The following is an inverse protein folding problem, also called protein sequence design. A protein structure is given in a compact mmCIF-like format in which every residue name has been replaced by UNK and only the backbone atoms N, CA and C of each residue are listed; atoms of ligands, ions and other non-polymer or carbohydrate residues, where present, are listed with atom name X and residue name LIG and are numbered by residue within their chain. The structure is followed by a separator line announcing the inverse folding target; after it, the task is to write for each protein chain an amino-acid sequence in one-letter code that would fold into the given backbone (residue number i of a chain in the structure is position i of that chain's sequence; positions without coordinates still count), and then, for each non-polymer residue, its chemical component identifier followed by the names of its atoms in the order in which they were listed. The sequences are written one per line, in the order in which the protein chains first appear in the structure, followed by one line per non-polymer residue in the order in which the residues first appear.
data_IF_931649901176
#
_entry.id   IF_931649901176
#
_cell.length_a   1.000
_cell.length_b   1.000
_cell.length_c   1.000
_cell.angle_alpha   90.00
_cell.angle_beta   90.00
_cell.angle_gamma   90.00
#
_symmetry.space_group_name_H-M   'P 1'
#
loop_
_entity.id
_entity.type
_entity.pdbx_description
1 polymer ?
#
# COMPACT_ATOMS: atom_id res chain seq x y z
N UNK A 1 6.04 3.29 22.36
CA UNK A 1 7.50 3.25 22.68
C UNK A 1 7.84 4.16 21.15
N UNK A 2 8.07 3.77 20.05
CA UNK A 2 8.13 3.94 19.08
C UNK A 2 8.06 5.71 18.45
N UNK A 3 7.37 6.26 19.23
CA UNK A 3 6.73 7.15 18.86
C UNK A 3 7.47 8.43 19.91
N UNK A 4 7.97 7.62 21.02
CA UNK A 4 8.77 9.05 21.71
C UNK A 4 10.35 8.88 21.35
N UNK A 5 11.05 7.70 21.24
CA UNK A 5 12.63 7.67 20.12
C UNK A 5 12.58 8.47 19.16
N UNK A 6 11.44 8.28 17.95
CA UNK A 6 11.12 9.22 17.17
C UNK A 6 11.30 10.71 17.30
N UNK A 7 10.52 10.92 17.98
CA UNK A 7 10.83 12.54 18.38
C UNK A 7 11.82 12.90 19.49
N UNK A 8 12.66 12.19 20.44
CA UNK A 8 13.91 12.40 20.94
C UNK A 8 14.85 12.61 19.66
N UNK A 9 15.38 11.42 18.58
CA UNK A 9 16.03 11.78 17.37
C UNK A 9 16.07 13.10 17.32
N UNK A 10 14.59 13.22 16.53
CA UNK A 10 14.79 14.57 15.99
C UNK A 10 14.86 15.96 16.90
N UNK A 11 15.05 15.44 17.94
CA UNK A 11 15.14 16.57 18.90
C UNK A 11 16.85 16.51 18.92
N UNK A 12 17.50 15.88 19.17
CA UNK A 12 18.99 15.55 18.94
C UNK A 12 19.65 16.20 17.48
N UNK A 13 18.81 15.82 16.68
CA UNK A 13 19.30 16.23 15.65
C UNK A 13 18.96 17.76 15.02
N UNK A 14 17.93 18.29 15.72
CA UNK A 14 17.71 20.25 15.73
C UNK A 14 18.94 20.64 16.63
N UNK A 15 19.03 20.10 17.65
CA UNK A 15 20.03 20.32 18.56
C UNK A 15 21.45 20.64 17.95
N UNK A 16 21.75 19.35 17.69
CA UNK A 16 22.90 19.38 16.32
C UNK A 16 22.88 20.58 15.33
N UNK A 17 22.03 20.39 14.51
CA UNK A 17 21.75 21.64 13.50
C UNK A 17 21.81 23.02 14.29
N UNK A 18 20.95 23.08 15.76
CA UNK A 18 21.43 24.71 16.27
C UNK A 18 23.08 25.13 16.61
N UNK A 19 23.24 24.03 16.82
CA UNK A 19 24.90 23.98 17.45
C UNK A 19 25.88 24.45 16.24
N UNK A 20 25.81 23.80 15.00
CA UNK A 20 26.17 23.79 13.81
C UNK A 20 26.46 25.07 13.19
N UNK A 21 24.77 25.91 13.18
CA UNK A 21 24.47 27.09 12.69
C UNK A 21 24.50 28.24 13.86
N UNK A 22 24.79 28.05 15.21
CA UNK A 22 24.69 29.30 16.31
C UNK A 22 25.47 29.65 16.98
N UNK A 23 26.33 28.30 16.91
CA UNK A 23 27.74 27.73 17.92
C UNK A 23 27.22 27.57 19.31
N UNK A 24 28.03 27.71 20.62
CA UNK A 24 27.71 27.11 21.71
C UNK A 24 27.03 28.43 22.76
N UNK A 25 26.74 29.57 21.81
CA UNK A 25 26.57 30.42 22.37
C UNK A 25 24.85 31.07 21.64
N UNK A 26 23.79 30.61 21.97
CA UNK A 26 22.36 31.15 21.09
C UNK A 26 22.08 32.39 20.70
N UNK A 27 23.01 33.00 20.18
CA UNK A 27 22.75 34.67 19.94
C UNK A 27 21.88 34.48 18.49
N UNK A 28 20.63 34.25 18.21
CA UNK A 28 19.61 34.18 17.47
C UNK A 28 19.61 35.35 17.04
N UNK A 29 19.73 36.49 17.32
CA UNK A 29 19.56 37.69 16.10
C UNK A 29 20.81 38.26 15.32
N UNK A 30 21.95 38.70 15.73
CA UNK A 30 22.46 39.33 15.37
C UNK A 30 23.84 38.59 14.29
N UNK A 31 24.28 37.37 14.39
CA UNK A 31 24.91 36.75 13.56
C UNK A 31 24.38 36.14 12.20
N UNK A 32 23.18 35.92 11.95
CA UNK A 32 22.37 35.76 11.07
C UNK A 32 22.19 36.49 9.65
N UNK A 33 21.81 37.79 10.41
CA UNK A 33 21.88 39.02 9.73
C UNK A 33 23.12 39.46 8.94
N UNK A 34 24.12 39.38 10.17
CA UNK A 34 25.93 39.31 9.46
C UNK A 34 26.34 38.11 8.10
N UNK A 35 25.80 37.17 8.76
CA UNK A 35 25.63 35.76 7.91
C UNK A 35 25.11 36.14 6.38
N UNK A 36 23.90 36.36 6.35
CA UNK A 36 23.25 37.12 5.35
C UNK A 36 23.55 37.89 4.72
N UNK A 37 24.04 38.87 4.81
CA UNK A 37 25.10 40.28 4.13
C UNK A 37 26.33 39.44 3.84
N UNK A 38 27.60 38.88 4.49
CA UNK A 38 28.37 38.14 3.99
C UNK A 38 28.48 37.40 3.14
N UNK A 39 26.97 35.91 3.07
CA UNK A 39 26.68 35.73 1.93
C UNK A 39 26.32 36.38 0.88
N UNK A 40 25.32 37.49 0.98
CA UNK A 40 25.61 38.63 -0.38
C UNK A 40 26.58 39.09 -0.83
N UNK A 41 27.70 39.64 -0.42
CA UNK A 41 29.09 40.24 -0.29
C UNK A 41 29.70 39.14 -0.97
N UNK A 42 30.03 37.62 -0.45
CA UNK A 42 30.52 36.69 -1.17
C UNK A 42 30.24 36.55 -2.40
N UNK A 43 28.73 36.44 -2.52
CA UNK A 43 28.17 36.23 -3.92
C UNK A 43 27.85 37.09 -5.06
N UNK A 44 27.92 38.42 -4.52
CA UNK A 44 28.70 39.75 -4.88
C UNK A 44 30.40 39.53 -5.92
N UNK A 45 30.79 39.27 -4.62
CA UNK A 45 32.54 39.21 -5.42
C UNK A 45 32.68 38.45 -6.30
N UNK A 46 32.19 36.87 -5.97
CA UNK A 46 31.89 35.39 -6.89
C UNK A 46 31.36 36.18 -8.48
N UNK A 47 30.09 36.89 -8.32
CA UNK A 47 29.87 37.07 -9.61
C UNK A 47 30.36 38.34 -10.50
N UNK A 48 31.44 38.84 -9.22
CA UNK A 48 32.21 40.39 -10.46
C UNK A 48 33.12 39.43 -10.44
N UNK A 49 34.26 38.28 -9.71
CA UNK A 49 35.27 37.51 -10.03
C UNK A 49 34.79 36.35 -11.77
N UNK A 50 33.86 36.15 -11.45
CA UNK A 50 33.50 34.90 -12.53
C UNK A 50 33.10 36.10 -13.60
N UNK A 51 32.54 37.20 -13.75
CA UNK A 51 32.17 37.73 -15.07
C UNK A 51 33.66 38.73 -15.69
N UNK A 52 34.59 38.73 -14.90
CA UNK A 52 35.77 39.45 -14.69
C UNK A 52 36.86 37.94 -15.56
N UNK A 53 37.00 36.90 -15.18
CA UNK A 53 37.61 35.71 -15.26
C UNK A 53 37.31 34.66 -15.91
N UNK A 54 36.76 34.95 -17.24
CA UNK A 54 35.98 33.68 -17.88
C UNK A 54 36.48 31.95 -17.91
N UNK A 55 37.30 31.69 -17.04
CA UNK A 55 37.77 30.48 -16.49
C UNK A 55 36.91 30.21 -15.07
N UNK A 56 37.06 31.06 -14.79
CA UNK A 56 36.22 30.87 -12.73
C UNK A 56 34.81 31.00 -12.97
N UNK A 57 34.18 31.81 -14.00
CA UNK A 57 32.70 31.14 -14.75
C UNK A 57 32.13 30.07 -15.20
N UNK A 58 33.16 29.42 -15.91
CA UNK A 58 33.49 27.75 -16.75
C UNK A 58 33.60 27.25 -15.45
N UNK A 59 34.07 27.61 -14.55
CA UNK A 59 34.72 26.85 -13.14
C UNK A 59 33.38 26.83 -12.53
N UNK A 60 32.58 27.68 -12.21
CA UNK A 60 31.10 27.90 -11.38
C UNK A 60 30.20 27.11 -11.97
N UNK A 61 29.81 27.37 -13.14
CA UNK A 61 28.81 26.59 -13.70
C UNK A 61 29.09 24.99 -13.48
N UNK A 62 30.46 24.75 -14.03
CA UNK A 62 31.08 22.90 -13.76
C UNK A 62 31.03 22.58 -12.07
N UNK A 63 30.69 23.50 -11.23
CA UNK A 63 31.15 23.00 -9.47
C UNK A 63 29.13 22.38 -9.75
N UNK A 64 28.54 22.50 -10.24
CA UNK A 64 26.84 21.50 -9.94
C UNK A 64 27.41 20.48 -10.71
N UNK A 65 27.97 20.34 -11.50
CA UNK A 65 28.29 19.42 -12.37
C UNK A 65 29.13 18.24 -11.84
N UNK A 66 29.99 19.03 -11.37
CA UNK A 66 31.39 18.16 -11.27
C UNK A 66 30.83 17.83 -9.38
N UNK A 67 30.13 18.32 -8.79
CA UNK A 67 29.41 17.85 -7.85
C UNK A 67 28.37 16.52 -7.77
N UNK A 68 27.48 16.51 -9.32
CA UNK A 68 27.06 15.56 -9.02
C UNK A 68 27.82 14.44 -9.83
N UNK A 69 28.96 14.11 -10.51
CA UNK A 69 30.07 13.76 -10.71
C UNK A 69 31.02 12.97 -9.54
N UNK A 70 30.81 14.15 -8.62
CA UNK A 70 31.45 13.36 -7.23
C UNK A 70 30.55 12.69 -6.46
N UNK A 71 29.10 12.29 -6.14
CA UNK A 71 28.44 11.04 -6.06
C UNK A 71 28.50 9.81 -6.54
N UNK A 72 29.29 8.95 -5.59
CA UNK A 72 29.49 7.34 -6.18
C UNK A 72 27.69 6.95 -6.56
N UNK A 73 26.36 7.28 -6.21
CA UNK A 73 25.65 6.56 -7.07
C UNK A 73 25.05 7.14 -8.44
N UNK A 74 26.28 8.48 -8.78
CA UNK A 74 25.94 8.84 -10.32
C UNK A 74 26.92 8.15 -11.45
N UNK A 75 28.13 7.79 -10.78
CA UNK A 75 29.03 6.94 -11.59
C UNK A 75 28.67 5.47 -11.95
N UNK A 76 27.76 5.13 -10.34
CA UNK A 76 27.77 4.01 -10.70
C UNK A 76 26.29 3.24 -11.40
N UNK A 77 25.65 4.30 -11.92
CA UNK A 77 24.47 4.09 -12.50
C UNK A 77 24.63 4.24 -14.35
N UNK A 78 25.72 5.39 -14.13
CA UNK A 78 26.37 5.71 -15.97
C UNK A 78 27.17 4.58 -16.54
N UNK A 79 27.83 3.69 -15.94
CA UNK A 79 28.89 3.04 -16.82
C UNK A 79 28.89 1.57 -15.90
N UNK A 80 27.70 0.97 -16.24
CA UNK A 80 27.85 -0.77 -16.33
C UNK A 80 28.70 -1.09 -17.50
N UNK A 81 30.08 -1.38 -18.13
CA UNK A 81 30.23 -1.74 -19.05
C UNK A 81 30.07 -2.56 -19.90
N UNK A 82 29.82 -2.47 -20.97
CA UNK A 82 28.85 -3.30 -22.00
C UNK A 82 29.79 -4.95 -21.68
N UNK A 83 30.86 -5.26 -21.57
CA UNK A 83 31.21 -6.48 -21.14
C UNK A 83 30.52 -7.23 -20.24
N UNK A 84 30.27 -6.33 -19.05
CA UNK A 84 29.74 -6.54 -17.50
C UNK A 84 28.31 -6.72 -17.66
N UNK A 85 27.70 -6.27 -19.01
CA UNK A 85 26.48 -6.38 -19.08
C UNK A 85 26.15 -7.94 -19.88
N UNK A 86 27.42 -8.16 -20.76
CA UNK A 86 27.14 -9.82 -21.52
C UNK A 86 27.11 -10.67 -20.07
N UNK A 87 28.20 -10.47 -19.59
CA UNK A 87 28.43 -11.40 -18.30
C UNK A 87 26.65 -11.57 -17.40
N UNK A 88 26.71 -10.51 -17.06
CA UNK A 88 25.31 -10.60 -15.99
C UNK A 88 23.89 -10.75 -16.95
N UNK A 89 23.86 -10.76 -18.35
CA UNK A 89 22.93 -11.05 -18.98
C UNK A 89 23.10 -13.10 -19.27
N UNK A 90 24.59 -13.69 -18.90
CA UNK A 90 24.42 -14.51 -19.29
C UNK A 90 24.89 -15.61 -17.93
N UNK A 91 25.14 -14.80 -16.94
CA UNK A 91 25.03 -15.40 -15.43
C UNK A 91 23.21 -15.13 -15.32
N UNK A 92 22.61 -15.00 -15.74
CA UNK A 92 21.03 -14.45 -15.34
C UNK A 92 20.34 -15.34 -16.40
N UNK A 93 20.74 -15.89 -17.35
CA UNK A 93 20.51 -16.65 -18.21
C UNK A 93 18.81 -17.71 -17.73
N UNK A 94 19.46 -18.15 -16.77
CA UNK A 94 18.50 -19.46 -16.34
C UNK A 94 17.55 -18.93 -15.45
N UNK A 95 17.75 -17.61 -14.87
CA UNK A 95 16.79 -16.75 -14.38
C UNK A 95 15.60 -16.35 -15.08
N UNK A 96 16.06 -15.13 -16.19
CA UNK A 96 15.30 -14.58 -16.89
C UNK A 96 14.35 -16.02 -17.81
N UNK A 97 15.07 -16.86 -18.17
CA UNK A 97 14.25 -17.88 -19.26
C UNK A 97 13.27 -18.83 -18.41
N UNK A 98 13.23 -18.89 -16.92
CA UNK A 98 12.91 -19.47 -15.73
C UNK A 98 11.40 -18.55 -15.40
N UNK A 99 11.72 -17.08 -15.20
CA UNK A 99 10.97 -15.88 -15.11
C UNK A 99 10.20 -15.42 -16.17
N UNK A 100 10.54 -16.22 -17.82
CA UNK A 100 9.51 -15.46 -18.59
C UNK A 100 8.84 -17.10 -18.85
N UNK A 101 9.14 -17.99 -18.53
CA UNK A 101 8.16 -19.14 -18.74
C UNK A 101 7.12 -19.29 -17.74
N UNK A 102 7.62 -19.02 -16.80
CA UNK A 102 6.34 -18.21 -15.50
C UNK A 102 5.31 -17.71 -15.66
N UNK A 103 6.11 -16.21 -16.39
CA UNK A 103 4.94 -15.20 -16.66
C UNK A 103 3.88 -15.70 -18.15
N UNK A 104 4.62 -16.51 -18.90
CA UNK A 104 3.80 -17.14 -20.12
C UNK A 104 2.84 -18.06 -19.47
N UNK A 105 3.34 -18.74 -18.35
CA UNK A 105 2.04 -19.64 -18.10
C UNK A 105 1.05 -19.00 -17.30
N UNK A 106 1.46 -17.51 -16.24
CA UNK A 106 0.42 -16.56 -15.54
C UNK A 106 -0.44 -15.73 -16.84
N UNK A 107 0.49 -15.34 -18.37
CA UNK A 107 -0.26 -14.90 -18.82
C UNK A 107 -1.43 -15.62 -19.83
N UNK A 108 -0.81 -16.94 -19.72
CA UNK A 108 -2.32 -17.91 -20.09
C UNK A 108 -3.31 -18.28 -19.04
N UNK A 109 -2.62 -18.00 -18.26
CA UNK A 109 -4.42 -17.90 -16.85
C UNK A 109 -4.57 -16.79 -16.33
N UNK A 110 -4.07 -15.78 -17.07
CA UNK A 110 -5.03 -14.26 -17.03
C UNK A 110 -6.48 -14.41 -17.32
N UNK A 111 -6.85 -15.41 -18.79
CA UNK A 111 -8.60 -15.27 -19.28
C UNK A 111 -9.11 -15.83 -18.60
N UNK A 112 -8.69 -16.94 -17.49
CA UNK A 112 -9.47 -17.94 -16.43
C UNK A 112 -9.77 -17.00 -15.50
N UNK A 113 -9.19 -15.82 -14.87
CA UNK A 113 -10.06 -14.72 -14.01
C UNK A 113 -11.26 -14.30 -14.96
N UNK A 114 -10.90 -13.87 -15.68
CA UNK A 114 -11.92 -13.03 -16.80
C UNK A 114 -13.15 -14.16 -17.30
N UNK A 115 -12.58 -15.00 -17.12
CA UNK A 115 -13.81 -16.51 -17.47
C UNK A 115 -14.88 -16.05 -16.75
N UNK A 116 -16.54 -16.15 -17.69
CA UNK A 116 -17.73 -15.71 -17.56
C UNK A 116 -18.08 -16.97 -16.31
N UNK A 117 -17.36 -18.11 -15.98
CA UNK A 117 -17.48 -18.99 -15.37
C UNK A 117 -17.43 -18.51 -13.94
N UNK A 118 -16.57 -17.82 -14.00
CA UNK A 118 -16.14 -17.76 -12.13
C UNK A 118 -17.19 -16.14 -11.91
N UNK A 119 -17.50 -15.69 -12.83
CA UNK A 119 -18.36 -14.52 -12.47
C UNK A 119 -20.15 -14.94 -12.67
N UNK A 120 -20.23 -15.71 -13.33
CA UNK A 120 -21.78 -16.83 -13.64
C UNK A 120 -21.97 -17.79 -12.50
N UNK A 121 -20.64 -18.16 -11.90
CA UNK A 121 -21.41 -18.95 -10.29
C UNK A 121 -21.02 -18.00 -9.32
N UNK A 122 -20.77 -17.29 -9.15
CA UNK A 122 -21.04 -16.06 -8.11
C UNK A 122 -22.49 -16.13 -7.95
N UNK A 123 -23.15 -15.43 -9.01
CA UNK A 123 -24.31 -15.19 -10.14
C UNK A 123 -25.34 -16.14 -9.29
N UNK A 124 -25.55 -17.52 -9.64
CA UNK A 124 -25.93 -18.65 -9.69
C UNK A 124 -25.81 -19.12 -7.78
N UNK A 125 -24.80 -18.82 -7.66
CA UNK A 125 -24.23 -19.30 -5.85
C UNK A 125 -25.79 -18.04 -5.04
N UNK A 126 -25.64 -16.95 -5.73
CA UNK A 126 -26.43 -16.21 -4.70
C UNK A 126 -28.04 -16.45 -5.36
N UNK A 127 -28.45 -17.22 -6.34
CA UNK A 127 -29.91 -17.34 -6.51
C UNK A 127 -29.95 -18.83 -5.81
N UNK A 128 -28.76 -19.75 -5.43
CA UNK A 128 -29.26 -20.80 -5.10
C UNK A 128 -29.21 -20.82 -3.67
N UNK A 129 -28.18 -19.46 -3.14
CA UNK A 129 -28.36 -19.27 -1.51
C UNK A 129 -30.13 -18.66 -1.23
N UNK A 130 -30.49 -17.60 -1.74
CA UNK A 130 -31.93 -17.24 -1.74
C UNK A 130 -32.41 -17.94 -1.73
N UNK A 131 -32.59 -19.18 -3.27
CA UNK A 131 -33.69 -20.41 -2.77
C UNK A 131 -33.95 -21.44 -1.61
N UNK A 132 -32.39 -21.41 -0.88
CA UNK A 132 -32.03 -22.45 0.31
C UNK A 132 -32.77 -21.44 1.39
N UNK A 133 -32.68 -20.09 0.86
CA UNK A 133 -33.30 -19.21 2.46
C UNK A 133 -35.02 -19.33 2.22
N UNK A 134 -35.51 -19.57 1.38
CA UNK A 134 -36.81 -19.75 0.71
C UNK A 134 -37.36 -21.44 1.54
N UNK A 135 -37.06 -22.36 1.05
CA UNK A 135 -36.54 -23.51 1.34
C UNK A 135 -36.89 -23.45 2.88
N UNK A 136 -35.89 -23.06 3.32
CA UNK A 136 -36.18 -23.25 5.12
C UNK A 136 -37.24 -22.50 5.94
N UNK A 137 -37.19 -21.62 4.89
CA UNK A 137 -38.63 -20.94 5.83
C UNK A 137 -40.05 -21.43 5.63
N UNK A 138 -40.09 -22.42 4.51
CA UNK A 138 -41.41 -23.26 3.98
C UNK A 138 -41.10 -23.96 5.36
N UNK A 139 -39.75 -25.28 5.16
CA UNK A 139 -39.87 -26.25 5.92
C UNK A 139 -40.23 -25.73 7.30
N UNK A 140 -40.06 -24.49 8.01
CA UNK A 140 -40.66 -24.05 9.26
C UNK A 140 -41.80 -23.76 9.47
N UNK A 141 -42.35 -23.13 7.95
CA UNK A 141 -43.93 -23.15 8.29
C UNK A 141 -44.39 -25.04 8.29
N UNK A 142 -44.48 -25.55 7.55
CA UNK A 142 -44.78 -26.95 7.57
C UNK A 142 -44.52 -27.67 8.98
N UNK A 143 -43.36 -27.47 9.50
CA UNK A 143 -42.95 -27.75 10.78
C UNK A 143 -44.15 -27.24 12.01
N UNK A 144 -44.45 -26.13 12.01
CA UNK A 144 -45.61 -25.26 12.60
C UNK A 144 -46.91 -25.78 12.20
N UNK A 145 -47.35 -25.69 11.10
CA UNK A 145 -48.65 -26.20 10.69
C UNK A 145 -48.82 -27.93 11.05
N UNK A 146 -47.92 -28.68 10.94
CA UNK A 146 -47.86 -30.38 11.88
C UNK A 146 -47.97 -29.76 12.86
N UNK A 147 -47.35 -29.33 13.90
CA UNK A 147 -47.57 -28.67 15.39
C UNK A 147 -49.13 -28.25 15.70
N UNK A 148 -49.73 -27.45 15.41
CA UNK A 148 -51.17 -27.04 14.62
C UNK A 148 -51.95 -28.33 14.50
N UNK A 149 -51.61 -29.13 13.53
CA UNK A 149 -52.45 -29.82 12.84
C UNK A 149 -52.99 -30.60 14.03
N UNK A 150 -51.51 -31.31 14.89
CA UNK A 150 -51.55 -32.30 15.86
C UNK A 150 -52.37 -31.71 17.32
N UNK A 151 -52.20 -30.69 17.36
CA UNK A 151 -52.92 -29.89 18.25
C UNK A 151 -54.29 -29.74 18.44
N UNK A 152 -54.77 -29.95 17.35
CA UNK A 152 -56.51 -29.45 16.83
C UNK A 152 -56.52 -31.10 16.27
N UNK A 153 -56.02 -31.96 16.18
CA UNK A 153 -56.39 -33.61 16.42
C UNK A 153 -56.71 -34.20 17.85
N UNK A 154 -55.93 -33.28 18.84
CA UNK A 154 -56.12 -33.89 20.01
C UNK A 154 -57.49 -33.25 20.47
N UNK A 155 -57.47 -31.68 20.34
CA UNK A 155 -58.86 -31.18 20.70
C UNK A 155 -60.17 -31.86 20.29
N UNK A 156 -60.26 -32.21 18.88
CA UNK A 156 -60.94 -32.99 18.06
C UNK A 156 -61.50 -34.71 19.22
N UNK A 157 -60.40 -35.10 19.32
CA UNK A 157 -60.76 -36.39 20.22
C UNK A 157 -61.19 -36.64 21.71
N UNK A 158 -60.83 -34.94 22.14
CA UNK A 158 -61.15 -34.89 23.45
C UNK A 158 -62.84 -34.48 23.52
N UNK A 159 -63.08 -33.48 22.61
CA UNK A 159 -64.52 -32.86 22.43
C UNK A 159 -65.11 -34.32 21.78
N UNK A 160 -64.69 -34.80 20.68
CA UNK A 160 -65.37 -36.53 20.98
C UNK A 160 -65.91 -37.51 21.81
N UNK A 161 -64.52 -37.46 22.52
CA UNK A 161 -64.57 -38.30 24.27
C UNK A 161 -65.77 -37.34 25.02
N UNK A 162 -65.74 -36.30 25.04
CA UNK A 162 -66.57 -35.22 25.86
C UNK A 162 -68.32 -35.40 25.13
N UNK A 163 -68.50 -35.51 23.92
CA UNK A 163 -69.65 -36.18 23.43
C UNK A 163 -70.36 -37.30 23.71
N UNK A 164 -69.17 -37.92 23.34
CA UNK A 164 -69.42 -39.93 23.78
C UNK A 164 -69.88 -39.48 25.11
N UNK A 165 -69.43 -38.96 26.11
CA UNK A 165 -69.89 -38.89 27.27
C UNK A 165 -71.66 -38.35 27.88
N UNK A 166 -71.55 -37.52 27.20
CA UNK A 166 -73.10 -36.29 27.41
C UNK A 166 -74.52 -37.31 26.57
N UNK A 167 -73.58 -37.87 25.26
CA UNK A 167 -74.78 -38.84 24.56
C UNK A 167 -74.89 -40.28 25.03
N UNK A 168 -74.23 -40.76 26.18
CA UNK A 168 -74.51 -42.11 26.96
C UNK A 168 -74.99 -41.83 28.17
N UNK A 169 -75.61 -40.15 28.68
CA UNK A 169 -75.94 -40.04 29.91
C UNK A 169 -77.60 -39.97 29.60
#
# INVERSE_FOLDING_TARGET
MDSETGIESLRLRIDDLERKLYGDRGVRGSRLAKCADALVKVQASLGNTANKRERVKILHKKIDDLLKYLDPQFIDKISVPDAMKVEFILAEEEFILSQASLLEQLSGLHPLLDSSHIKGEFDQCKDLTEDVEVLFEDYNKMDQCKDLTDDVEVLFEDYNKMVSFTASS
#
